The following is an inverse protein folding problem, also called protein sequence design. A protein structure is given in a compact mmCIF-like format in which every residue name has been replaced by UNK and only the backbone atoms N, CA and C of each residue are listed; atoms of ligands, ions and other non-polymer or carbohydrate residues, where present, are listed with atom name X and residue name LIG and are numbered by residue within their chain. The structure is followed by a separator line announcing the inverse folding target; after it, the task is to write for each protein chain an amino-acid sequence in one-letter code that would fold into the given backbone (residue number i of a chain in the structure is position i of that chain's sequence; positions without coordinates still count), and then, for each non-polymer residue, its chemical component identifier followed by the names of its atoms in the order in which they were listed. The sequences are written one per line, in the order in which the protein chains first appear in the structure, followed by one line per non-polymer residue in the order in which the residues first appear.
data_IF_064565717985
#
_entry.id   IF_064565717985
#
_cell.length_a   1.000
_cell.length_b   1.000
_cell.length_c   1.000
_cell.angle_alpha   90.00
_cell.angle_beta   90.00
_cell.angle_gamma   90.00
#
_symmetry.space_group_name_H-M   'P 1'
#
loop_
_entity.id
_entity.type
_entity.pdbx_description
1 polymer ?
#
# COMPACT_ATOMS: atom_id res chain seq x y z
N UNK A 1 64.38 24.92 31.25
CA UNK A 1 63.88 23.83 30.72
C UNK A 1 62.46 23.08 31.53
N UNK A 2 61.48 23.09 31.05
CA UNK A 2 60.75 22.02 30.73
C UNK A 2 59.89 22.36 30.05
N UNK A 3 59.07 21.33 29.09
CA UNK A 3 58.28 21.20 27.99
C UNK A 3 56.91 20.69 28.30
N UNK A 4 55.52 21.14 27.88
CA UNK A 4 54.93 20.09 27.47
C UNK A 4 53.81 20.77 26.85
N UNK A 5 53.86 21.62 25.58
CA UNK A 5 52.25 21.52 24.87
C UNK A 5 52.39 20.14 24.17
N UNK A 6 51.48 19.35 24.69
CA UNK A 6 50.65 18.08 23.43
C UNK A 6 49.49 17.48 24.10
N UNK A 7 48.99 17.44 25.13
CA UNK A 7 48.18 16.59 25.55
C UNK A 7 46.38 16.92 25.79
N UNK A 8 46.11 18.42 25.49
CA UNK A 8 45.05 18.81 24.82
C UNK A 8 44.36 18.06 23.62
N UNK A 9 45.54 17.58 22.74
CA UNK A 9 44.70 17.55 21.26
C UNK A 9 44.64 16.09 20.90
N UNK A 10 44.95 15.29 22.41
CA UNK A 10 44.92 13.83 21.84
C UNK A 10 43.57 13.38 22.15
N UNK A 11 42.44 13.97 22.99
CA UNK A 11 41.25 13.73 23.60
C UNK A 11 40.32 13.98 22.52
N UNK A 12 40.13 15.12 21.64
CA UNK A 12 39.21 15.36 20.71
C UNK A 12 39.24 14.89 19.42
N UNK A 13 40.25 14.24 18.95
CA UNK A 13 40.14 13.15 17.44
C UNK A 13 39.96 11.68 17.64
N UNK A 14 39.80 11.34 19.06
CA UNK A 14 39.49 9.72 19.57
C UNK A 14 37.89 9.37 19.26
N UNK A 15 36.98 10.35 19.89
CA UNK A 15 35.87 10.83 20.00
C UNK A 15 34.97 11.10 18.45
N UNK A 16 35.89 11.44 17.28
CA UNK A 16 34.91 11.52 16.23
C UNK A 16 35.33 10.52 15.26
N UNK A 17 36.15 9.26 15.54
CA UNK A 17 35.79 8.03 14.63
C UNK A 17 35.27 6.91 15.19
N UNK A 18 35.11 6.91 16.14
CA UNK A 18 33.88 6.05 17.00
C UNK A 18 32.14 6.03 16.46
N UNK A 19 32.10 7.86 16.38
CA UNK A 19 30.80 7.83 15.90
C UNK A 19 30.40 7.75 14.32
N UNK A 20 31.51 7.61 13.61
CA UNK A 20 31.17 7.55 12.42
C UNK A 20 31.14 5.98 11.80
N UNK A 21 31.96 4.92 12.76
CA UNK A 21 31.79 3.28 12.40
C UNK A 21 30.64 3.27 12.65
N UNK A 22 29.79 3.70 13.64
CA UNK A 22 28.35 3.51 14.02
C UNK A 22 27.24 3.43 12.85
N UNK A 23 27.33 4.54 12.31
CA UNK A 23 26.52 5.16 11.38
C UNK A 23 26.75 3.80 10.05
N UNK A 24 28.10 3.67 10.26
CA UNK A 24 28.24 2.75 8.76
C UNK A 24 27.53 1.63 8.63
N UNK A 25 27.52 1.04 10.01
CA UNK A 25 27.13 -0.47 10.27
C UNK A 25 25.45 -0.82 10.31
N UNK A 26 24.75 0.72 10.66
CA UNK A 26 23.27 0.72 10.85
C UNK A 26 22.36 0.81 9.21
N UNK A 27 23.65 1.26 8.06
CA UNK A 27 22.77 1.58 7.10
C UNK A 27 22.56 0.27 5.92
N UNK A 28 23.00 -1.03 6.41
CA UNK A 28 22.97 -2.13 5.75
C UNK A 28 21.52 -3.47 5.84
N UNK A 29 20.80 -2.83 6.61
CA UNK A 29 19.95 -3.57 7.13
C UNK A 29 18.09 -3.56 7.24
N UNK A 30 18.01 -2.29 6.30
CA UNK A 30 16.36 -2.65 6.08
C UNK A 30 16.40 -2.48 4.67
N UNK A 31 16.84 -3.75 3.73
CA UNK A 31 16.62 -3.92 2.51
C UNK A 31 15.41 -4.79 2.67
N UNK A 32 14.07 -4.07 2.28
CA UNK A 32 12.85 -5.16 2.04
C UNK A 32 12.86 -6.34 2.63
N UNK A 33 12.65 -6.76 3.16
CA UNK A 33 11.79 -8.14 3.44
C UNK A 33 11.09 -8.15 4.73
N UNK A 34 9.89 -6.55 4.56
CA UNK A 34 8.96 -7.04 4.71
C UNK A 34 8.06 -7.54 4.12
N UNK A 35 8.07 -9.14 4.52
CA UNK A 35 7.16 -10.30 3.95
C UNK A 35 5.81 -9.63 4.63
N UNK A 36 4.94 -9.01 4.53
CA UNK A 36 3.87 -8.53 4.27
C UNK A 36 2.77 -10.58 4.27
N UNK A 37 2.53 -10.63 5.58
CA UNK A 37 2.02 -12.43 5.59
C UNK A 37 1.39 -12.33 3.38
N UNK A 38 1.87 -13.28 2.69
CA UNK A 38 1.00 -13.16 1.36
C UNK A 38 -0.47 -13.62 1.33
N UNK A 39 -0.59 -12.60 0.76
CA UNK A 39 -1.78 -12.14 0.48
C UNK A 39 -2.97 -13.30 -0.25
N UNK A 40 -2.24 -14.69 -0.26
CA UNK A 40 -3.01 -15.37 -0.56
C UNK A 40 -3.92 -16.39 0.22
N UNK A 41 -3.65 -16.33 1.66
CA UNK A 41 -4.14 -16.59 2.78
C UNK A 41 -5.00 -15.63 3.37
N UNK A 42 -6.52 -15.69 3.84
CA UNK A 42 -7.69 -15.74 4.19
C UNK A 42 -8.05 -14.40 4.21
N UNK A 43 -7.54 -13.45 3.89
CA UNK A 43 -8.53 -12.39 4.55
C UNK A 43 -9.13 -11.55 3.15
N UNK A 44 -8.90 -12.14 2.02
CA UNK A 44 -9.95 -12.13 0.87
C UNK A 44 -11.16 -13.17 0.29
N UNK A 45 -10.35 -13.88 0.75
CA UNK A 45 -11.33 -15.64 0.94
C UNK A 45 -12.28 -15.78 1.34
N UNK A 46 -12.54 -15.16 2.65
CA UNK A 46 -13.43 -15.00 3.36
C UNK A 46 -14.50 -14.07 2.92
N UNK A 47 -14.14 -13.37 2.42
CA UNK A 47 -15.06 -11.92 1.75
C UNK A 47 -15.96 -12.14 0.69
N UNK A 48 -17.61 -11.82 0.40
CA UNK A 48 -18.20 -11.62 -0.70
C UNK A 48 -18.08 -11.75 -2.14
N UNK A 49 -16.84 -10.84 -2.12
CA UNK A 49 -16.18 -10.75 -3.56
C UNK A 49 -15.96 -11.96 -4.74
N UNK A 50 -15.99 -13.54 -3.96
CA UNK A 50 -16.17 -14.42 -4.42
C UNK A 50 -17.37 -14.03 -5.76
N UNK A 51 -18.49 -13.88 -4.93
CA UNK A 51 -20.01 -14.24 -5.33
C UNK A 51 -19.98 -13.16 -6.75
N UNK A 52 -18.69 -11.73 -7.16
CA UNK A 52 -18.96 -10.63 -7.63
C UNK A 52 -17.27 -10.58 -8.80
N UNK A 53 -16.21 -11.32 -8.40
CA UNK A 53 -15.01 -11.69 -9.01
C UNK A 53 -14.17 -13.00 -8.78
N UNK A 54 -13.23 -13.37 -9.31
CA UNK A 54 -12.71 -14.17 -9.40
C UNK A 54 -11.22 -13.99 -9.01
N UNK A 55 -10.22 -14.86 -8.23
CA UNK A 55 -8.78 -14.41 -8.33
C UNK A 55 -7.79 -14.50 -9.28
N UNK A 56 -6.90 -13.78 -9.48
CA UNK A 56 -6.30 -13.53 -11.48
C UNK A 56 -4.82 -14.71 -10.69
N UNK A 57 -4.17 -13.81 -9.63
CA UNK A 57 -2.72 -13.88 -9.46
C UNK A 57 -2.47 -13.60 -8.16
N UNK A 58 -1.08 -14.29 -7.44
CA UNK A 58 -0.27 -13.86 -6.44
C UNK A 58 -0.09 -12.48 -6.09
N UNK A 59 -0.62 -11.64 -6.95
CA UNK A 59 -0.13 -10.43 -6.87
C UNK A 59 -1.54 -9.42 -6.55
N UNK A 60 -2.30 -10.17 -6.00
CA UNK A 60 -3.70 -9.85 -5.54
C UNK A 60 -4.57 -8.65 -6.32
N UNK A 61 -4.33 -9.32 -7.74
CA UNK A 61 -5.34 -9.18 -8.90
C UNK A 61 -6.66 -9.75 -8.96
N UNK A 62 -7.76 -9.41 -9.30
CA UNK A 62 -8.94 -9.77 -9.11
C UNK A 62 -9.28 -9.39 -10.36
N UNK A 63 -9.92 -10.44 -11.27
CA UNK A 63 -11.55 -10.09 -12.47
C UNK A 63 -12.42 -10.42 -11.58
N UNK A 64 -13.23 -9.05 -12.65
CA UNK A 64 -14.82 -8.97 -12.33
C UNK A 64 -15.78 -10.15 -12.95
N UNK A 65 -16.71 -10.58 -12.63
CA UNK A 65 -17.32 -11.51 -13.60
C UNK A 65 -18.26 -10.56 -14.22
N UNK A 66 -18.47 -11.22 -15.46
CA UNK A 66 -19.48 -10.12 -16.90
C UNK A 66 -20.17 -9.43 -16.56
N UNK A 67 -21.25 -8.69 -16.72
CA UNK A 67 -22.23 -7.91 -16.80
C UNK A 67 -22.34 -6.83 -15.12
N UNK A 68 -21.15 -6.58 -14.46
CA UNK A 68 -21.35 -5.83 -13.42
C UNK A 68 -21.36 -4.49 -14.09
N UNK A 69 -22.39 -3.80 -14.16
CA UNK A 69 -22.09 -2.15 -15.06
C UNK A 69 -21.73 -1.36 -13.76
N UNK A 70 -20.52 -0.79 -14.13
CA UNK A 70 -19.47 0.16 -13.20
C UNK A 70 -20.28 1.39 -13.19
N UNK A 71 -20.52 2.18 -12.27
CA UNK A 71 -20.65 3.27 -11.64
C UNK A 71 -19.37 3.62 -10.11
N UNK A 72 -18.74 4.65 -10.84
CA UNK A 72 -17.72 4.82 -10.04
C UNK A 72 -18.38 5.26 -8.41
N UNK A 73 -19.26 5.98 -8.84
CA UNK A 73 -20.41 6.75 -7.97
C UNK A 73 -20.58 6.04 -6.47
N UNK A 74 -21.34 4.32 -7.04
CA UNK A 74 -21.83 3.29 -6.35
C UNK A 74 -21.25 2.51 -6.47
N UNK A 75 -20.32 2.10 -6.95
CA UNK A 75 -19.65 0.94 -6.80
C UNK A 75 -19.43 0.58 -5.03
N UNK A 76 -18.75 1.11 -4.49
CA UNK A 76 -18.17 0.90 -2.89
C UNK A 76 -19.70 1.00 -2.28
N UNK A 77 -20.48 1.54 -2.75
CA UNK A 77 -21.66 1.66 -1.87
C UNK A 77 -22.45 0.30 -2.17
N UNK A 78 -22.29 0.36 -2.61
CA UNK A 78 -23.39 -1.38 -3.50
C UNK A 78 -22.28 -2.88 -2.57
N UNK A 79 -21.26 -2.32 -2.64
CA UNK A 79 -20.18 -3.81 -2.57
C UNK A 79 -19.30 -3.21 -1.29
N UNK A 80 -19.39 -2.77 -0.56
CA UNK A 80 -18.15 -2.38 0.69
C UNK A 80 -18.22 -3.48 1.67
N UNK A 81 -19.46 -4.41 1.93
CA UNK A 81 -19.18 -5.35 2.80
C UNK A 81 -18.83 -6.54 1.83
N UNK A 82 -18.94 -6.76 1.19
CA UNK A 82 -18.15 -8.07 -0.35
C UNK A 82 -16.92 -7.52 0.31
N UNK A 83 -15.81 -5.74 0.15
CA UNK A 83 -14.43 -6.10 0.22
C UNK A 83 -14.02 -6.09 2.43
N UNK A 84 -14.98 -6.50 2.56
CA UNK A 84 -14.78 -6.59 3.92
C UNK A 84 -14.92 -5.07 4.75
N UNK A 85 -15.23 -4.28 3.97
CA UNK A 85 -15.30 -2.68 4.83
C UNK A 85 -16.82 -2.86 5.88
N UNK A 86 -16.44 -2.51 7.01
CA UNK A 86 -17.80 -2.36 7.52
C UNK A 86 -18.30 -0.62 7.81
N UNK A 87 -19.20 -0.59 8.77
CA UNK A 87 -20.13 0.60 8.95
C UNK A 87 -19.11 2.25 8.83
N UNK A 88 -18.22 2.02 9.71
CA UNK A 88 -17.12 3.28 9.50
C UNK A 88 -16.36 3.34 8.97
N UNK A 89 -16.25 2.18 8.06
CA UNK A 89 -15.37 2.43 6.64
C UNK A 89 -15.85 3.35 6.06
N UNK A 90 -15.25 4.17 4.58
CA UNK A 90 -15.57 4.88 3.75
C UNK A 90 -14.21 4.45 2.78
N UNK A 91 -14.62 4.60 1.78
CA UNK A 91 -13.53 4.65 0.55
C UNK A 91 -13.55 6.22 -0.62
N UNK A 92 -12.84 6.58 -0.73
CA UNK A 92 -12.64 7.57 -1.30
C UNK A 92 -11.71 8.08 -2.22
N UNK A 93 -12.08 8.36 -3.39
CA UNK A 93 -11.91 8.85 -4.70
C UNK A 93 -10.21 9.61 -4.82
N UNK A 94 -9.13 8.75 -4.74
CA UNK A 94 -7.85 9.60 -5.17
C UNK A 94 -7.52 10.47 -6.28
N UNK A 95 -7.77 9.48 -7.46
CA UNK A 95 -7.26 9.92 -8.52
C UNK A 95 -7.85 8.89 -9.80
N UNK A 96 -8.52 9.65 -10.22
CA UNK A 96 -8.89 9.30 -12.05
C UNK A 96 -8.02 9.39 -13.46
N UNK A 97 -7.52 8.54 -13.77
CA UNK A 97 -6.68 8.37 -15.00
C UNK A 97 -7.74 7.43 -16.07
N UNK A 98 -7.40 7.96 -17.02
CA UNK A 98 -7.88 7.27 -18.69
C UNK A 98 -6.77 7.07 -19.42
N UNK A 99 -6.38 5.79 -19.82
CA UNK A 99 -5.26 5.79 -20.50
C UNK A 99 -5.42 5.45 -22.27
N UNK A 100 -4.62 5.17 -23.05
CA UNK A 100 -4.43 5.09 -24.72
C UNK A 100 -5.30 4.10 -24.82
N UNK A 101 -5.39 3.03 -24.15
CA UNK A 101 -6.06 1.64 -24.30
C UNK A 101 -7.51 1.76 -23.92
N UNK A 102 -7.86 2.62 -24.08
CA UNK A 102 -9.56 3.11 -22.99
C UNK A 102 -9.67 2.42 -21.82
N UNK A 103 -9.05 1.77 -21.03
CA UNK A 103 -9.31 1.83 -19.32
C UNK A 103 -9.29 3.16 -19.16
N UNK A 104 -9.91 3.06 -17.67
CA UNK A 104 -10.25 4.36 -16.99
C UNK A 104 -9.78 3.76 -15.53
N UNK A 105 -9.06 4.14 -14.91
CA UNK A 105 -8.37 3.60 -13.78
C UNK A 105 -9.22 4.85 -12.84
N UNK A 106 -9.77 4.15 -11.49
CA UNK A 106 -9.90 4.73 -10.56
C UNK A 106 -9.60 3.95 -9.36
N UNK A 107 -8.34 4.91 -8.98
CA UNK A 107 -7.63 4.54 -7.41
C UNK A 107 -8.54 5.39 -6.04
N UNK A 108 -8.80 4.66 -5.44
CA UNK A 108 -9.26 4.89 -4.18
C UNK A 108 -8.17 4.65 -2.90
N UNK A 109 -8.51 4.94 -1.65
CA UNK A 109 -8.29 4.97 -0.81
C UNK A 109 -8.98 4.70 0.58
N UNK A 110 -9.03 4.03 1.21
CA UNK A 110 -9.91 3.71 2.82
C UNK A 110 -9.52 4.65 3.79
N UNK A 111 -11.12 4.73 4.20
CA UNK A 111 -10.54 5.54 5.68
C UNK A 111 -11.49 4.87 6.54
N UNK A 112 -11.01 5.02 8.23
CA UNK A 112 -11.88 4.30 9.29
C UNK A 112 -12.29 5.71 10.03
N UNK A 113 -13.68 5.33 10.62
CA UNK A 113 -13.36 6.62 10.93
C UNK A 113 -13.25 8.15 10.85
N UNK A 114 -13.20 8.41 9.26
CA UNK A 114 -12.47 9.69 8.36
C UNK A 114 -11.05 9.77 8.81
N UNK A 115 -10.46 8.99 9.73
CA UNK A 115 -9.00 8.64 8.83
C UNK A 115 -8.53 8.05 8.45
N UNK A 116 -8.10 8.58 7.32
CA UNK A 116 -6.83 7.92 6.44
C UNK A 116 -6.19 6.70 6.50
N UNK A 117 -6.51 5.28 6.13
CA UNK A 117 -5.57 4.26 6.65
C UNK A 117 -4.70 3.81 5.61
N UNK A 118 -3.84 4.26 6.22
CA UNK A 118 -2.16 3.91 5.40
C UNK A 118 -2.34 2.63 4.62
N UNK A 119 -1.86 3.01 3.48
CA UNK A 119 -1.38 1.31 2.68
C UNK A 119 -2.19 0.91 2.18
N UNK A 120 -3.82 1.33 2.38
CA UNK A 120 -5.05 0.57 1.48
C UNK A 120 -5.64 1.33 0.43
N UNK A 121 -4.99 1.02 -0.56
CA UNK A 121 -4.77 1.60 -1.74
C UNK A 121 -5.79 0.43 -3.02
N UNK A 122 -6.80 0.77 -3.36
CA UNK A 122 -7.67 -0.30 -4.61
C UNK A 122 -7.49 0.41 -5.81
N UNK A 123 -7.21 -0.37 -6.86
CA UNK A 123 -7.61 0.32 -8.42
C UNK A 123 -8.63 -0.34 -9.14
N UNK A 124 -9.55 0.53 -9.44
CA UNK A 124 -10.72 -0.38 -10.36
C UNK A 124 -10.59 0.31 -11.68
N UNK A 125 -10.31 -1.14 -12.53
CA UNK A 125 -9.96 -0.66 -14.24
C UNK A 125 -11.48 -0.81 -14.72
N UNK A 126 -11.52 -0.12 -15.15
CA UNK A 126 -12.73 -0.28 -16.03
C UNK A 126 -12.80 -0.03 -17.46
N UNK A 127 -13.47 -0.40 -18.31
CA UNK A 127 -13.38 -0.69 -20.17
C UNK A 127 -14.57 -0.53 -20.74
N UNK A 128 -14.36 0.52 -21.18
CA UNK A 128 -16.22 0.33 -22.04
C UNK A 128 -17.50 0.46 -21.46
N UNK A 129 -17.07 1.33 -19.99
CA UNK A 129 -17.81 1.08 -18.52
C UNK A 129 -18.57 -0.30 -18.13
N UNK A 130 -17.54 -1.13 -18.35
CA UNK A 130 -17.70 -1.94 -17.77
C UNK A 130 -16.40 -2.44 -16.60
N UNK A 131 -16.45 -2.84 -15.45
CA UNK A 131 -15.57 -3.32 -14.38
C UNK A 131 -14.52 -4.68 -15.31
N UNK A 132 -13.85 -4.54 -15.22
CA UNK A 132 -12.77 -5.67 -15.46
C UNK A 132 -12.14 -6.24 -14.15
N UNK A 133 -11.17 -5.08 -14.07
CA UNK A 133 -10.44 -6.62 -13.07
C UNK A 133 -10.10 -4.95 -11.65
N UNK A 134 -9.32 -5.37 -10.57
CA UNK A 134 -9.02 -4.63 -9.54
C UNK A 134 -7.76 -4.99 -9.27
N UNK A 135 -6.77 -4.14 -8.59
CA UNK A 135 -5.19 -4.49 -8.15
C UNK A 135 -5.46 -3.44 -6.48
N UNK A 136 -4.68 -3.62 -5.67
CA UNK A 136 -4.57 -2.87 -4.38
C UNK A 136 -5.03 -3.91 -3.25
N UNK A 137 -5.33 -3.15 -2.41
CA UNK A 137 -5.70 -3.84 -1.03
C UNK A 137 -6.64 -2.73 -0.26
N UNK A 138 -7.38 -3.09 0.59
CA UNK A 138 -8.39 -2.28 1.71
C UNK A 138 -7.61 -3.20 3.13
N UNK A 139 -8.46 -2.53 4.19
CA UNK A 139 -7.59 -3.03 5.34
C UNK A 139 -8.89 -3.21 6.36
#
# INVERSE_FOLDING_TARGET
MCSNLSYVNICFYLRSLSLFLLIYHSSNTIAQDAQFPRMTDSIYMASGIINIAEYVDKNGWIKFKPGLCFSDSTFFKDHKQKFGLGPMDDIVLKSFIRDNLGYSHYRYYQRYKKVKVEFSEIILHSLDGKLKKSSGRLL
#
